data_IF_071355053368
#
_entry.id   IF_071355053368
#
_cell.length_a   1.000
_cell.length_b   1.000
_cell.length_c   1.000
_cell.angle_alpha   90.00
_cell.angle_beta   90.00
_cell.angle_gamma   90.00
#
_symmetry.space_group_name_H-M   'P 1'
#
loop_
_entity.id
_entity.type
_entity.pdbx_description
1 polymer ?
#
# COMPACT_ATOMS: atom_id res chain seq x y z
N UNK A 1 47.86 56.56 11.00
CA UNK A 1 47.32 55.82 11.93
C UNK A 1 45.84 55.86 11.40
N UNK A 2 45.35 57.21 10.63
CA UNK A 2 44.12 56.56 10.03
C UNK A 2 43.38 55.93 9.02
N UNK A 3 44.14 55.74 8.48
CA UNK A 3 44.09 54.66 6.93
C UNK A 3 43.78 53.17 7.34
N UNK A 4 44.53 52.72 8.41
CA UNK A 4 44.14 51.46 8.99
C UNK A 4 43.42 51.00 9.64
N UNK A 5 42.38 51.79 10.01
CA UNK A 5 40.92 51.93 10.81
C UNK A 5 39.88 51.95 10.01
N UNK A 6 40.49 52.77 8.78
CA UNK A 6 38.39 52.76 7.90
C UNK A 6 38.40 51.45 6.82
N UNK A 7 39.71 50.89 6.98
CA UNK A 7 39.92 49.52 6.26
C UNK A 7 39.54 48.55 7.07
N UNK A 8 39.47 48.20 8.40
CA UNK A 8 38.75 47.43 9.76
C UNK A 8 37.82 47.93 9.50
N UNK A 9 36.86 49.05 9.56
CA UNK A 9 35.61 49.04 9.67
C UNK A 9 34.99 48.22 8.38
N UNK A 10 35.55 49.00 6.84
CA UNK A 10 35.07 48.80 5.79
C UNK A 10 34.73 46.84 5.62
N UNK A 11 35.57 46.04 6.28
CA UNK A 11 35.54 44.57 6.04
C UNK A 11 34.58 44.24 7.07
N UNK A 12 34.15 44.50 8.52
CA UNK A 12 33.04 44.24 9.56
C UNK A 12 32.09 44.63 9.10
N UNK A 13 31.29 45.30 8.16
CA UNK A 13 30.48 45.62 7.32
C UNK A 13 29.85 44.57 6.48
N UNK A 14 30.95 44.01 5.72
CA UNK A 14 30.66 42.88 4.64
C UNK A 14 30.64 41.46 4.90
N UNK A 15 31.02 41.39 6.44
CA UNK A 15 30.37 39.63 6.96
C UNK A 15 29.30 39.62 7.67
N UNK A 16 28.14 40.44 7.42
CA UNK A 16 26.74 40.45 8.16
C UNK A 16 25.65 39.70 7.37
N UNK A 17 25.75 39.93 6.03
CA UNK A 17 24.81 39.73 5.36
C UNK A 17 24.75 37.72 4.19
N UNK A 18 25.13 37.44 4.91
CA UNK A 18 24.99 35.85 4.50
C UNK A 18 24.38 35.10 5.95
N UNK A 19 23.89 35.06 6.39
CA UNK A 19 22.96 33.83 7.12
C UNK A 19 21.28 33.89 6.72
N UNK A 20 21.16 34.52 5.79
CA UNK A 20 19.04 33.95 5.83
C UNK A 20 19.22 32.29 6.06
N UNK A 21 18.49 31.68 6.85
CA UNK A 21 18.17 30.24 7.11
C UNK A 21 17.81 29.92 5.98
N UNK A 22 17.73 29.08 5.29
CA UNK A 22 17.63 28.29 3.91
C UNK A 22 16.21 27.40 5.00
N UNK A 23 14.85 28.13 4.69
CA UNK A 23 13.76 26.83 5.53
C UNK A 23 14.16 25.78 4.19
N UNK A 24 14.44 24.29 4.38
CA UNK A 24 14.34 23.30 3.95
C UNK A 24 12.98 23.05 4.35
N UNK A 25 12.56 23.29 2.95
CA UNK A 25 10.59 22.58 2.65
C UNK A 25 11.35 20.78 3.01
N UNK A 26 10.50 20.15 3.80
CA UNK A 26 10.28 18.81 4.21
C UNK A 26 10.10 18.22 2.75
N UNK A 27 10.58 17.06 2.48
CA UNK A 27 10.82 16.47 1.21
C UNK A 27 9.37 16.42 0.98
N UNK A 28 8.80 16.63 0.40
CA UNK A 28 7.48 16.12 0.01
C UNK A 28 7.54 14.90 -0.46
N UNK A 29 6.70 14.00 0.43
CA UNK A 29 6.47 12.54 0.14
C UNK A 29 6.47 11.92 -0.98
N UNK A 30 7.50 10.83 -1.78
CA UNK A 30 7.00 10.92 -2.99
C UNK A 30 5.87 10.39 -3.36
N UNK A 31 5.09 10.99 -4.65
CA UNK A 31 3.81 10.95 -4.87
C UNK A 31 3.97 9.59 -5.35
N UNK A 32 3.54 8.34 -5.13
CA UNK A 32 3.66 6.67 -4.99
C UNK A 32 2.81 7.34 -6.76
N UNK A 33 3.37 7.38 -8.06
CA UNK A 33 3.12 6.71 -9.14
C UNK A 33 2.55 5.50 -8.93
N UNK A 34 0.66 5.61 -9.89
CA UNK A 34 0.00 3.94 -9.28
C UNK A 34 1.02 3.06 -10.06
N UNK A 35 1.52 2.41 -9.57
CA UNK A 35 2.21 1.09 -10.29
C UNK A 35 1.03 0.59 -11.19
N UNK A 36 1.85 0.59 -12.80
CA UNK A 36 0.93 -0.36 -13.72
C UNK A 36 0.13 -1.26 -13.21
N UNK A 37 -1.06 -1.69 -13.20
CA UNK A 37 -1.44 -3.05 -13.12
C UNK A 37 -0.54 -3.89 -13.65
N UNK A 38 -0.11 -4.55 -12.43
CA UNK A 38 0.71 -5.58 -13.08
C UNK A 38 -0.02 -6.76 -13.97
N UNK A 39 -0.05 -7.25 -15.01
CA UNK A 39 -0.69 -8.22 -15.49
C UNK A 39 -0.88 -8.88 -14.73
N UNK A 40 -2.45 -9.31 -14.50
CA UNK A 40 -3.32 -10.17 -13.35
C UNK A 40 -3.36 -11.41 -13.83
N UNK A 41 -2.40 -12.62 -13.20
CA UNK A 41 -2.53 -13.39 -14.04
C UNK A 41 -3.89 -14.13 -13.39
N UNK A 42 -4.29 -14.59 -14.62
CA UNK A 42 -5.90 -15.45 -14.65
C UNK A 42 -5.82 -15.74 -13.01
N UNK A 43 -6.92 -15.35 -12.44
CA UNK A 43 -7.48 -15.62 -10.79
C UNK A 43 -6.43 -14.35 -9.89
N UNK A 44 -6.34 -13.43 -10.11
CA UNK A 44 -5.82 -12.79 -9.49
C UNK A 44 -6.95 -11.39 -9.13
N UNK A 45 -7.47 -11.45 -8.36
CA UNK A 45 -8.09 -10.41 -7.52
C UNK A 45 -7.51 -9.32 -7.05
N UNK A 46 -8.37 -8.12 -7.45
CA UNK A 46 -7.02 -6.89 -7.53
C UNK A 46 -7.69 -6.70 -5.97
N UNK A 47 -6.93 -6.36 -5.47
CA UNK A 47 -6.28 -5.65 -3.90
C UNK A 47 -6.02 -4.50 -3.48
N UNK A 48 -5.93 -3.71 -4.43
CA UNK A 48 -5.26 -2.16 -4.38
C UNK A 48 -6.79 -1.64 -3.12
N UNK A 49 -5.79 -0.51 -2.82
CA UNK A 49 -6.60 0.13 -1.86
C UNK A 49 -5.67 1.67 -1.52
N UNK A 50 -6.08 2.97 -1.37
CA UNK A 50 -5.71 3.97 -0.54
C UNK A 50 -6.06 4.32 0.68
N UNK A 51 -6.90 3.41 1.06
CA UNK A 51 -7.38 3.65 2.69
C UNK A 51 -7.86 2.06 2.86
N UNK A 52 -8.55 2.12 4.19
CA UNK A 52 -9.43 1.19 5.06
C UNK A 52 -10.49 0.49 3.91
N UNK A 53 -11.15 1.90 3.46
CA UNK A 53 -12.57 1.95 3.57
C UNK A 53 -12.66 1.10 1.98
N UNK A 54 -11.56 1.42 1.30
CA UNK A 54 -11.76 0.78 -0.42
C UNK A 54 -11.68 -0.73 -0.52
N UNK A 55 -11.49 -1.26 1.27
CA UNK A 55 -11.20 -2.52 0.81
C UNK A 55 -12.46 -3.47 1.64
N UNK A 56 -12.78 -4.56 0.74
CA UNK A 56 -13.92 -5.11 1.28
C UNK A 56 -13.65 -6.91 1.55
N UNK A 57 -14.08 -7.57 2.43
CA UNK A 57 -14.78 -9.20 2.63
C UNK A 57 -14.90 -9.39 1.65
N UNK A 58 -14.42 -10.15 0.46
CA UNK A 58 -15.19 -10.64 -0.37
C UNK A 58 -14.71 -12.22 -0.63
N UNK A 59 -16.23 -13.09 -1.22
CA UNK A 59 -15.40 -14.80 -0.95
C UNK A 59 -14.59 -14.63 -2.49
N UNK A 60 -13.24 -14.93 -2.79
CA UNK A 60 -12.38 -14.99 -3.93
C UNK A 60 -12.52 -16.38 -4.29
N UNK A 61 -12.97 -17.46 -3.55
CA UNK A 61 -13.16 -19.01 -3.49
C UNK A 61 -11.45 -19.53 -3.96
N UNK A 62 -11.70 -20.59 -3.40
CA UNK A 62 -10.52 -21.70 -3.77
C UNK A 62 -10.66 -23.08 -3.85
N UNK A 63 -10.55 -24.26 -4.09
CA UNK A 63 -10.18 -25.48 -4.50
C UNK A 63 -11.71 -26.34 -3.73
N UNK A 64 -11.02 -25.66 -2.38
CA UNK A 64 -12.49 -25.98 -1.77
C UNK A 64 -14.23 -25.34 -1.69
N UNK A 65 -14.11 -23.84 -2.75
CA UNK A 65 -15.25 -23.37 -2.71
C UNK A 65 -15.33 -22.23 -1.82
N UNK A 66 -15.64 -21.83 -0.23
CA UNK A 66 -15.56 -20.73 -0.01
C UNK A 66 -14.09 -19.88 0.29
N UNK A 67 -13.77 -18.97 0.08
CA UNK A 67 -12.23 -18.64 0.53
C UNK A 67 -12.66 -17.02 0.87
N UNK A 68 -12.92 -16.18 1.88
CA UNK A 68 -12.82 -14.61 2.39
C UNK A 68 -11.89 -14.60 2.32
N UNK A 69 -11.37 -13.50 1.39
CA UNK A 69 -9.99 -12.19 1.10
C UNK A 69 -10.42 -11.03 1.30
N UNK A 70 -9.56 -10.12 2.26
CA UNK A 70 -9.94 -8.67 1.79
C UNK A 70 -9.02 -8.19 0.28
N UNK A 71 -10.15 -7.90 -0.61
CA UNK A 71 -9.89 -7.11 -1.50
C UNK A 71 -10.48 -5.69 -2.09
N UNK A 72 -10.01 -5.36 -3.30
CA UNK A 72 -10.89 -4.20 -3.60
C UNK A 72 -12.06 -4.03 -3.35
N UNK A 73 -12.72 -3.02 -3.24
CA UNK A 73 -14.89 -3.42 -2.74
C UNK A 73 -15.10 -3.23 -4.03
N UNK A 74 -14.77 -2.60 -5.23
CA UNK A 74 -14.88 -2.84 -6.64
C UNK A 74 -14.23 -3.96 -7.52
N UNK A 75 -13.78 -4.71 -6.49
CA UNK A 75 -13.02 -5.78 -7.32
C UNK A 75 -14.13 -6.92 -8.05
N UNK A 76 -14.33 -7.56 -9.12
CA UNK A 76 -14.99 -8.48 -9.56
C UNK A 76 -14.75 -9.79 -9.22
N UNK A 77 -15.08 -10.89 -8.22
CA UNK A 77 -14.96 -12.25 -7.71
C UNK A 77 -15.54 -13.19 -8.56
N UNK A 78 -15.20 -14.42 -8.83
CA UNK A 78 -16.02 -15.56 -9.15
C UNK A 78 -15.47 -16.38 -8.56
N UNK A 79 -16.08 -16.83 -7.39
CA UNK A 79 -15.37 -17.83 -6.39
C UNK A 79 -16.28 -19.40 -8.02
N UNK A 80 -16.93 -19.18 -8.73
CA UNK A 80 -17.30 -20.81 -9.52
C UNK A 80 -16.47 -20.83 -10.19
N UNK A 81 -16.18 -19.97 -11.21
CA UNK A 81 -14.86 -19.67 -11.81
C UNK A 81 -13.93 -20.71 -11.66
N UNK A 82 -12.90 -20.12 -9.90
CA UNK A 82 -12.21 -20.59 -9.57
C UNK A 82 -12.17 -21.97 -9.33
N UNK A 83 -13.66 -22.71 -8.99
CA UNK A 83 -13.54 -24.06 -8.24
C UNK A 83 -13.80 -24.89 -9.59
N UNK A 84 -14.33 -24.51 -10.72
CA UNK A 84 -14.51 -25.27 -11.80
C UNK A 84 -12.70 -25.43 -12.69
N UNK A 85 -11.82 -24.30 -12.84
CA UNK A 85 -10.01 -24.22 -12.47
C UNK A 85 -9.52 -25.69 -12.00
N UNK A 86 -10.11 -25.27 -10.75
CA UNK A 86 -9.30 -26.49 -9.76
C UNK A 86 -9.60 -28.01 -10.09
N UNK A 87 -10.93 -28.28 -10.69
CA UNK A 87 -11.91 -29.38 -11.14
C UNK A 87 -10.91 -29.77 -12.36
N UNK A 88 -11.24 -28.83 -13.06
CA UNK A 88 -10.11 -29.18 -14.48
C UNK A 88 -8.50 -29.22 -14.24
N UNK A 89 -8.28 -28.70 -13.51
CA UNK A 89 -6.54 -28.88 -13.30
C UNK A 89 -5.81 -29.92 -12.51
N UNK A 90 -6.86 -30.59 -11.84
CA UNK A 90 -6.75 -31.62 -10.64
C UNK A 90 -6.04 -30.61 -9.22
N UNK A 91 -6.13 -29.27 -9.26
CA UNK A 91 -5.34 -28.93 -7.94
C UNK A 91 -6.38 -28.98 -6.72
N UNK A 92 -5.62 -29.39 -5.57
CA UNK A 92 -6.31 -29.19 -4.61
C UNK A 92 -6.14 -28.36 -3.50
N UNK A 93 -6.56 -27.94 -2.19
CA UNK A 93 -6.53 -27.02 -1.50
C UNK A 93 -6.39 -27.12 -0.26
N UNK A 94 -5.84 -26.87 0.46
CA UNK A 94 -6.08 -26.89 2.27
C UNK A 94 -7.58 -26.19 2.22
N UNK A 95 -8.36 -27.18 2.97
CA UNK A 95 -9.98 -26.76 3.15
C UNK A 95 -9.76 -26.21 4.75
N UNK A 96 -10.38 -24.84 4.85
CA UNK A 96 -10.58 -23.77 6.20
C UNK A 96 -10.16 -22.27 5.76
N UNK A 97 -10.64 -21.26 6.30
CA UNK A 97 -10.01 -20.03 6.46
C UNK A 97 -9.63 -19.61 7.46
N UNK A 98 -9.10 -18.11 8.50
CA UNK A 98 -9.28 -17.55 8.96
C UNK A 98 -10.24 -16.96 8.85
N UNK A 99 -11.12 -15.97 10.09
CA UNK A 99 -12.37 -15.64 10.48
C UNK A 99 -11.57 -13.73 10.06
N UNK A 100 -12.27 -13.26 8.62
CA UNK A 100 -11.37 -12.16 8.73
C UNK A 100 -12.53 -10.75 9.90
N UNK A 101 -11.84 -10.15 10.61
CA UNK A 101 -12.77 -8.85 11.52
C UNK A 101 -12.78 -7.61 10.83
N UNK A 102 -11.73 -7.30 9.92
CA UNK A 102 -11.95 -6.24 9.16
C UNK A 102 -10.91 -6.23 8.12
N UNK A 103 -11.11 -5.35 7.30
CA UNK A 103 -9.97 -5.20 6.07
C UNK A 103 -9.10 -3.52 6.32
N UNK A 104 -8.03 -3.66 6.35
CA UNK A 104 -7.17 -2.33 6.29
C UNK A 104 -6.11 -2.34 5.09
N UNK A 105 -6.03 -1.24 4.61
CA UNK A 105 -5.29 -0.67 3.81
C UNK A 105 -3.57 -0.58 4.10
N UNK A 106 -2.75 -1.56 3.53
CA UNK A 106 -1.37 -1.35 4.18
C UNK A 106 -0.50 -1.22 2.92
N UNK A 107 0.03 -0.74 2.95
CA UNK A 107 1.41 -0.19 1.63
C UNK A 107 0.17 -0.41 0.41
N UNK A 108 -1.05 0.36 0.38
CA UNK A 108 -1.53 0.47 -0.80
C UNK A 108 -1.94 -0.79 -1.31
N UNK A 109 -2.29 -1.94 -0.47
CA UNK A 109 -3.32 -3.14 -0.52
C UNK A 109 -3.78 -3.63 0.73
N UNK A 110 -4.87 -4.06 -0.05
CA UNK A 110 -6.37 -4.54 1.38
C UNK A 110 -5.54 -5.71 1.73
N UNK A 111 -5.42 -5.84 3.42
CA UNK A 111 -4.92 -7.07 3.86
C UNK A 111 -5.95 -7.24 4.93
N UNK A 112 -5.99 -8.59 5.87
CA UNK A 112 -6.79 -9.23 6.39
C UNK A 112 -6.17 -8.96 7.69
N UNK A 113 -7.74 -8.22 8.91
CA UNK A 113 -7.62 -8.36 10.24
C UNK A 113 -7.91 -9.60 10.25
N UNK A 114 -7.02 -10.12 11.12
CA UNK A 114 -7.70 -11.63 11.40
C UNK A 114 -8.18 -12.04 12.28
N UNK A 115 -9.21 -12.75 12.26
CA UNK A 115 -9.90 -13.71 13.73
C UNK A 115 -9.66 -14.80 13.91
N UNK A 116 -10.36 -15.75 14.24
CA UNK A 116 -10.12 -17.35 14.52
C UNK A 116 -10.41 -18.22 13.47
N UNK A 117 -9.50 -18.89 13.37
CA UNK A 117 -9.25 -20.01 12.48
C UNK A 117 -10.70 -20.89 12.60
N UNK A 118 -11.60 -20.81 11.32
CA UNK A 118 -12.63 -21.69 10.87
C UNK A 118 -11.87 -22.93 9.65
N UNK A 119 -12.39 -24.03 10.38
CA UNK A 119 -12.03 -25.27 9.67
C UNK A 119 -13.43 -25.94 9.30
N UNK A 120 -13.55 -26.38 7.65
CA UNK A 120 -15.04 -27.04 7.44
C UNK A 120 -14.52 -28.29 7.90
N UNK A 121 -15.76 -28.91 8.67
CA UNK A 121 -15.58 -30.14 8.95
C UNK A 121 -16.33 -31.08 8.47
#
# INVERSE_FOLDING_TARGET
>A
MRLRTALVALCLAICASACAPQAVSPPEPPVATPAPAADAAPGAVDASCRVASDCAVKNVGNCCGHFPACVNRDAAVDPAAVRAQCERSGMASVCGWKDIQSCDCVQGRCQAVDGPIRVDR
#
